data_IF_513014452906
#
_entry.id   IF_513014452906
#
_cell.length_a   1.000
_cell.length_b   1.000
_cell.length_c   1.000
_cell.angle_alpha   90.00
_cell.angle_beta   90.00
_cell.angle_gamma   90.00
#
_symmetry.space_group_name_H-M   'P 1'
#
loop_
_entity.id
_entity.type
_entity.pdbx_description
1 polymer ?
#
# COMPACT_ATOMS: atom_id res chain seq x y z
N UNK A 1 49.34 -8.83 50.38
CA UNK A 1 48.91 -7.85 49.43
C UNK A 1 48.03 -8.80 48.01
N UNK A 2 48.29 -9.76 48.23
CA UNK A 2 47.26 -10.73 47.44
C UNK A 2 46.53 -10.94 47.42
N UNK A 3 45.87 -11.43 48.89
CA UNK A 3 44.37 -11.76 49.62
C UNK A 3 43.21 -10.39 49.51
N UNK A 4 43.97 -9.27 49.75
CA UNK A 4 42.64 -8.13 49.47
C UNK A 4 42.15 -7.95 47.82
N UNK A 5 43.37 -8.55 47.11
CA UNK A 5 42.95 -8.27 45.60
C UNK A 5 41.49 -10.08 45.48
N UNK A 6 42.32 -10.86 45.74
CA UNK A 6 41.45 -12.00 45.58
C UNK A 6 39.72 -11.91 46.06
N UNK A 7 39.65 -10.72 47.24
CA UNK A 7 38.54 -10.75 47.90
C UNK A 7 37.88 -9.60 47.06
N UNK A 8 38.11 -8.78 46.17
CA UNK A 8 37.39 -7.62 45.51
C UNK A 8 37.32 -8.13 44.25
N UNK A 9 37.95 -9.13 43.68
CA UNK A 9 37.78 -10.00 42.52
C UNK A 9 36.52 -10.84 42.69
N UNK A 10 36.28 -11.81 43.78
CA UNK A 10 35.38 -12.04 44.38
C UNK A 10 33.91 -11.81 44.38
N UNK A 11 33.98 -10.56 45.37
CA UNK A 11 33.45 -9.42 45.27
C UNK A 11 33.03 -9.03 43.69
N UNK A 12 33.26 -9.07 42.96
CA UNK A 12 32.81 -8.28 41.57
C UNK A 12 32.09 -9.54 40.69
N UNK A 13 33.00 -10.81 41.24
CA UNK A 13 32.02 -11.80 40.23
C UNK A 13 30.61 -11.99 40.95
N UNK A 14 30.48 -11.76 42.04
CA UNK A 14 29.19 -12.03 42.82
C UNK A 14 28.18 -10.61 42.20
N UNK A 15 28.09 -9.42 41.90
CA UNK A 15 27.74 -8.16 41.39
C UNK A 15 27.36 -8.87 40.54
N UNK A 16 28.48 -9.65 39.13
CA UNK A 16 28.15 -9.60 37.63
C UNK A 16 27.28 -11.03 37.80
N UNK A 17 27.18 -11.95 38.72
CA UNK A 17 26.49 -13.00 38.76
C UNK A 17 24.80 -12.72 38.45
N UNK A 18 24.78 -11.39 39.66
CA UNK A 18 23.43 -11.18 40.05
C UNK A 18 22.85 -10.38 39.37
N UNK A 19 23.74 -9.79 38.68
CA UNK A 19 23.05 -8.71 37.13
C UNK A 19 22.84 -9.84 35.90
N UNK A 20 23.58 -10.73 35.86
CA UNK A 20 23.38 -11.74 34.57
C UNK A 20 22.14 -12.51 35.03
N UNK A 21 21.78 -12.65 36.22
CA UNK A 21 20.73 -13.71 36.70
C UNK A 21 19.28 -12.62 36.37
N UNK A 22 19.72 -11.55 36.65
CA UNK A 22 18.10 -10.07 36.81
C UNK A 22 18.00 -10.76 34.95
N UNK A 23 18.98 -10.51 34.59
CA UNK A 23 18.63 -10.08 32.26
C UNK A 23 17.82 -11.53 31.97
N UNK A 24 18.25 -12.51 32.77
CA UNK A 24 17.31 -13.96 32.39
C UNK A 24 16.23 -14.18 32.91
N UNK A 25 16.01 -13.53 34.21
CA UNK A 25 14.79 -13.28 34.69
C UNK A 25 13.55 -12.22 33.87
N UNK A 26 14.14 -11.44 33.55
CA UNK A 26 13.95 -10.01 32.79
C UNK A 26 13.36 -11.08 30.65
N UNK A 27 14.24 -11.20 30.47
CA UNK A 27 13.79 -12.36 28.82
C UNK A 27 13.04 -13.21 29.23
N UNK A 28 12.94 -14.10 30.54
CA UNK A 28 12.08 -14.70 30.70
C UNK A 28 10.45 -14.81 30.62
N UNK A 29 10.40 -13.53 31.35
CA UNK A 29 9.60 -12.45 31.14
C UNK A 29 8.86 -11.87 30.17
N UNK A 30 9.79 -11.15 29.24
CA UNK A 30 9.47 -11.13 27.79
C UNK A 30 9.04 -11.96 26.99
N UNK A 31 9.79 -13.11 27.05
CA UNK A 31 8.99 -14.38 26.18
C UNK A 31 7.64 -14.91 26.72
N UNK A 32 7.50 -14.94 27.64
CA UNK A 32 6.18 -15.13 28.11
C UNK A 32 4.99 -14.29 27.85
N UNK A 33 5.38 -12.67 28.06
CA UNK A 33 4.42 -11.68 27.69
C UNK A 33 4.28 -11.80 25.92
N UNK A 34 5.69 -12.32 25.17
CA UNK A 34 5.22 -12.41 23.81
C UNK A 34 4.26 -13.57 23.05
N UNK A 35 4.56 -15.12 24.29
CA UNK A 35 3.45 -15.90 23.61
C UNK A 35 2.44 -15.78 24.34
N UNK A 36 1.98 -14.91 24.96
CA UNK A 36 0.60 -14.27 25.52
C UNK A 36 -0.18 -13.89 24.29
N UNK A 37 0.82 -12.33 24.05
CA UNK A 37 0.34 -11.61 23.11
C UNK A 37 0.00 -12.35 21.86
N UNK A 38 0.79 -13.62 21.24
CA UNK A 38 0.81 -14.21 19.70
C UNK A 38 -0.70 -15.20 19.59
N UNK A 39 -0.73 -16.01 21.57
CA UNK A 39 -2.11 -16.45 21.49
C UNK A 39 -3.33 -15.71 21.31
N UNK A 40 -3.38 -14.47 21.94
CA UNK A 40 -4.26 -13.68 21.53
C UNK A 40 -4.68 -12.67 20.23
N UNK A 41 -3.40 -12.66 19.71
CA UNK A 41 -3.80 -12.19 17.69
C UNK A 41 -4.26 -13.32 17.70
N UNK A 42 -4.03 -14.89 17.83
CA UNK A 42 -4.63 -16.13 17.02
C UNK A 42 -5.87 -16.19 17.53
N UNK A 43 -6.45 -15.69 18.38
CA UNK A 43 -7.80 -15.98 19.33
C UNK A 43 -8.54 -15.06 18.12
N UNK A 44 -8.23 -13.47 18.29
CA UNK A 44 -8.58 -12.35 17.67
C UNK A 44 -8.71 -13.15 16.56
N UNK A 45 -7.87 -13.01 15.60
CA UNK A 45 -7.85 -13.43 13.96
C UNK A 45 -8.93 -14.97 14.00
N UNK A 46 -9.16 -15.28 14.67
CA UNK A 46 -10.06 -16.93 14.52
C UNK A 46 -11.78 -16.22 14.74
N UNK A 47 -11.76 -15.48 15.93
CA UNK A 47 -12.90 -14.73 15.88
C UNK A 47 -13.32 -13.72 14.75
N UNK A 48 -12.05 -12.94 14.10
CA UNK A 48 -12.68 -13.04 12.93
C UNK A 48 -13.26 -13.17 11.73
N UNK A 49 -12.50 -14.49 11.59
CA UNK A 49 -12.86 -15.49 10.56
C UNK A 49 -14.09 -15.60 11.11
N UNK A 50 -14.92 -16.61 11.99
CA UNK A 50 -15.54 -16.99 12.30
C UNK A 50 -16.88 -15.71 12.27
N UNK A 51 -16.42 -14.00 12.41
CA UNK A 51 -17.27 -13.50 12.19
C UNK A 51 -17.77 -13.03 10.40
N UNK A 52 -16.68 -13.01 9.95
CA UNK A 52 -16.89 -13.02 8.76
C UNK A 52 -17.62 -13.92 8.12
N UNK A 53 -17.40 -15.78 8.27
CA UNK A 53 -18.41 -16.55 7.87
C UNK A 53 -20.09 -16.38 8.45
N UNK A 54 -20.37 -16.04 9.50
CA UNK A 54 -21.67 -15.28 9.85
C UNK A 54 -22.45 -14.07 9.25
N UNK A 55 -21.12 -13.44 8.70
CA UNK A 55 -21.43 -11.90 7.79
C UNK A 55 -22.07 -12.88 6.45
N UNK A 56 -21.57 -14.09 5.92
CA UNK A 56 -21.52 -14.45 4.73
C UNK A 56 -22.87 -15.36 4.72
N UNK A 57 -23.37 -15.96 5.92
CA UNK A 57 -24.38 -17.03 6.00
C UNK A 57 -25.67 -16.18 6.27
N UNK A 58 -25.37 -15.01 6.95
CA UNK A 58 -26.51 -14.12 6.95
C UNK A 58 -27.09 -13.28 5.46
N UNK A 59 -25.88 -13.00 4.24
CA UNK A 59 -26.23 -12.81 3.37
C UNK A 59 -26.43 -13.75 2.48
N UNK A 60 -27.95 -14.37 2.41
CA UNK A 60 -28.65 -14.76 1.39
C UNK A 60 -29.04 -13.34 0.74
N UNK A 61 -28.37 -13.58 -0.81
CA UNK A 61 -29.19 -12.73 -2.02
C UNK A 61 -30.23 -13.16 -2.25
N UNK A 62 -31.34 -12.85 -1.94
CA UNK A 62 -32.71 -13.64 -2.38
C UNK A 62 -32.78 -13.02 -3.98
N UNK A 63 -32.26 -13.63 -5.14
CA UNK A 63 -32.68 -13.37 -6.48
C UNK A 63 -33.05 -15.24 -6.96
N UNK A 64 -33.71 -15.10 -7.71
CA UNK A 64 -34.78 -16.26 -8.32
C UNK A 64 -33.31 -16.96 -9.33
N UNK A 65 -33.57 -18.21 -8.65
CA UNK A 65 -33.26 -19.10 -9.98
C UNK A 65 -33.87 -19.69 -11.28
N UNK A 66 -33.56 -18.34 -11.81
CA UNK A 66 -34.27 -18.57 -13.70
C UNK A 66 -32.90 -19.67 -13.99
N UNK A 67 -33.72 -21.25 -14.01
CA UNK A 67 -32.84 -21.90 -14.92
C UNK A 67 -32.94 -21.25 -16.67
N UNK A 68 -32.08 -20.92 -17.16
CA UNK A 68 -32.39 -20.65 -18.27
C UNK A 68 -31.24 -21.33 -19.13
N UNK A 69 -31.01 -22.40 -20.48
CA UNK A 69 -30.21 -22.77 -21.33
C UNK A 69 -30.32 -22.16 -22.23
N UNK A 70 -28.42 -21.54 -22.51
CA UNK A 70 -28.23 -20.85 -23.27
C UNK A 70 -27.78 -22.04 -24.67
N UNK A 71 -28.87 -22.42 -25.58
CA UNK A 71 -28.51 -22.67 -26.99
C UNK A 71 -27.80 -21.67 -27.91
N UNK A 72 -26.51 -21.75 -28.14
CA UNK A 72 -26.52 -20.80 -29.48
C UNK A 72 -26.81 -19.90 -30.13
N UNK A 73 -26.75 -18.75 -29.25
CA UNK A 73 -27.27 -17.58 -29.90
C UNK A 73 -26.28 -15.95 -30.01
N UNK A 74 -25.73 -15.93 -31.17
CA UNK A 74 -25.23 -14.32 -31.36
C UNK A 74 -24.97 -13.66 -30.46
N UNK A 75 -23.50 -13.16 -30.52
CA UNK A 75 -22.74 -11.59 -29.72
C UNK A 75 -24.08 -10.22 -29.41
N UNK A 76 -24.50 -9.70 -28.47
CA UNK A 76 -25.23 -8.81 -28.89
C UNK A 76 -24.45 -7.48 -28.93
N UNK A 77 -24.64 -6.74 -29.99
CA UNK A 77 -24.38 -5.35 -30.39
C UNK A 77 -24.77 -4.47 -29.12
N UNK A 78 -23.68 -3.71 -28.91
CA UNK A 78 -23.25 -2.44 -28.17
C UNK A 78 -24.90 -2.16 -27.53
N UNK A 79 -24.78 -3.10 -25.91
CA UNK A 79 -25.47 -1.86 -25.30
C UNK A 79 -25.30 -0.57 -24.70
N UNK A 80 -25.93 0.05 -25.19
CA UNK A 80 -25.78 1.68 -24.54
C UNK A 80 -25.94 1.67 -23.05
N UNK A 81 -25.18 2.71 -22.74
CA UNK A 81 -24.67 3.10 -20.88
C UNK A 81 -26.18 3.83 -20.43
N UNK A 82 -27.04 4.29 -21.83
CA UNK A 82 -27.82 5.39 -21.66
C UNK A 82 -28.83 4.83 -20.77
N UNK A 83 -29.68 4.20 -20.56
CA UNK A 83 -30.61 3.37 -19.96
C UNK A 83 -31.00 3.33 -17.96
N UNK A 84 -28.90 2.80 -17.77
CA UNK A 84 -28.28 2.95 -16.17
C UNK A 84 -28.32 4.13 -16.29
N UNK A 85 -27.74 4.85 -16.89
CA UNK A 85 -27.36 6.20 -16.54
C UNK A 85 -28.88 6.93 -15.77
N UNK A 86 -29.69 7.13 -16.59
CA UNK A 86 -31.13 7.64 -16.39
C UNK A 86 -31.71 6.97 -14.95
N UNK A 87 -31.87 5.70 -14.61
CA UNK A 87 -32.40 5.17 -13.33
C UNK A 87 -31.48 5.76 -12.14
N UNK A 88 -30.36 5.99 -12.23
CA UNK A 88 -29.79 6.70 -11.26
C UNK A 88 -28.93 7.89 -11.30
N UNK A 89 -29.88 9.06 -11.32
CA UNK A 89 -29.94 10.39 -12.72
C UNK A 89 -28.13 10.95 -12.13
N UNK A 90 -27.82 9.88 -13.19
CA UNK A 90 -26.01 10.29 -13.27
C UNK A 90 -26.46 10.75 -15.03
N UNK A 91 -26.15 12.37 -14.97
CA UNK A 91 -25.80 13.12 -16.29
C UNK A 91 -24.38 12.36 -16.91
N UNK A 92 -24.79 11.45 -18.16
CA UNK A 92 -23.84 10.81 -19.45
C UNK A 92 -22.50 11.83 -19.10
N UNK A 93 -22.70 13.48 -19.53
CA UNK A 93 -21.80 14.41 -19.29
C UNK A 93 -20.77 14.33 -18.50
N UNK A 94 -21.44 14.05 -16.67
CA UNK A 94 -20.73 14.11 -15.77
C UNK A 94 -19.76 13.26 -15.52
N UNK A 95 -20.11 12.33 -16.06
CA UNK A 95 -18.60 10.77 -16.17
C UNK A 95 -17.99 11.32 -16.75
N UNK A 96 -16.14 11.32 -16.20
CA UNK A 96 -15.02 11.74 -16.94
C UNK A 96 -14.55 10.71 -18.30
N UNK A 97 -14.31 11.38 -19.23
CA UNK A 97 -13.80 10.56 -20.00
C UNK A 97 -12.81 9.66 -20.30
N UNK A 98 -12.91 8.62 -20.71
CA UNK A 98 -12.03 8.17 -20.67
C UNK A 98 -10.53 7.68 -20.78
N UNK A 99 -9.74 9.34 -20.93
CA UNK A 99 -8.35 9.32 -21.07
C UNK A 99 -7.76 10.22 -19.43
N UNK A 100 -9.10 10.45 -19.32
CA UNK A 100 -9.11 11.30 -17.36
C UNK A 100 -9.04 9.92 -16.28
N UNK A 101 -9.24 8.76 -16.58
CA UNK A 101 -9.03 7.56 -15.88
C UNK A 101 -8.00 7.13 -15.94
N UNK A 102 -7.13 6.75 -15.16
CA UNK A 102 -6.13 5.78 -14.39
C UNK A 102 -6.28 4.59 -15.39
N UNK A 103 -4.46 4.25 -15.83
CA UNK A 103 -4.40 3.20 -16.43
C UNK A 103 -3.11 2.31 -15.42
N UNK A 104 -3.71 1.05 -15.45
CA UNK A 104 -2.26 0.36 -14.49
C UNK A 104 -2.20 -0.75 -15.52
N UNK A 105 -1.13 -1.04 -15.52
CA UNK A 105 0.24 -2.23 -16.46
C UNK A 105 0.44 -3.60 -15.75
N UNK A 106 0.64 -3.34 -14.70
CA UNK A 106 1.17 -4.04 -12.94
C UNK A 106 2.66 -4.76 -13.88
N UNK A 107 3.01 -4.00 -14.74
CA UNK A 107 4.85 -4.53 -14.90
C UNK A 107 5.29 -2.96 -14.08
N UNK A 108 6.74 -3.65 -14.06
CA UNK A 108 7.89 -2.81 -13.54
C UNK A 108 7.29 -2.45 -12.47
N UNK A 109 8.13 -1.05 -11.67
CA UNK A 109 7.52 -0.15 -10.45
C UNK A 109 6.12 0.30 -10.85
N UNK A 110 5.18 -0.43 -10.37
CA UNK A 110 3.96 0.16 -10.38
C UNK A 110 3.28 0.74 -8.99
N UNK A 111 2.32 1.69 -8.65
CA UNK A 111 1.55 1.97 -7.20
C UNK A 111 -0.24 1.48 -7.46
N UNK A 112 -0.17 0.28 -7.27
CA UNK A 112 -1.39 -0.10 -7.26
C UNK A 112 -2.32 0.62 -6.12
N UNK A 113 -1.77 1.49 -5.44
CA UNK A 113 -2.83 1.99 -4.19
C UNK A 113 -3.35 3.05 -4.74
N UNK A 114 -2.50 3.63 -5.41
CA UNK A 114 -2.53 4.98 -6.33
C UNK A 114 -3.45 4.67 -7.28
N UNK A 115 -3.19 3.74 -8.25
CA UNK A 115 -4.75 3.64 -9.38
C UNK A 115 -5.91 3.38 -8.52
N UNK A 116 -5.95 2.62 -6.95
CA UNK A 116 -7.42 2.39 -6.72
C UNK A 116 -8.11 4.26 -5.71
N UNK A 117 -6.97 4.74 -4.99
CA UNK A 117 -7.09 5.90 -5.13
C UNK A 117 -7.62 7.04 -6.26
N UNK A 118 -7.22 7.20 -7.27
CA UNK A 118 -7.78 8.12 -8.56
C UNK A 118 -9.12 7.32 -8.64
N UNK A 119 -9.28 6.27 -8.71
CA UNK A 119 -10.58 5.61 -8.63
C UNK A 119 -11.60 6.21 -8.20
N UNK A 120 -11.60 6.30 -6.68
CA UNK A 120 -12.26 6.41 -5.60
C UNK A 120 -12.49 7.66 -4.96
N UNK A 121 -11.29 8.37 -6.08
CA UNK A 121 -11.63 10.12 -6.10
C UNK A 121 -12.31 10.46 -7.52
N UNK A 122 -12.20 9.52 -8.03
CA UNK A 122 -13.34 9.81 -9.14
C UNK A 122 -14.93 9.28 -8.86
N UNK A 123 -14.75 8.32 -8.57
CA UNK A 123 -16.07 7.80 -8.08
C UNK A 123 -16.73 8.29 -6.63
N UNK A 124 -16.24 9.03 -5.67
CA UNK A 124 -16.90 9.80 -4.89
C UNK A 124 -17.19 11.30 -5.32
N UNK A 125 -16.39 11.98 -6.03
CA UNK A 125 -16.47 13.09 -6.54
C UNK A 125 -17.85 13.16 -7.82
N UNK A 126 -17.87 12.17 -8.54
CA UNK A 126 -18.90 12.46 -9.66
C UNK A 126 -20.10 11.57 -9.08
N UNK A 127 -20.15 10.41 -7.93
CA UNK A 127 -20.96 9.80 -7.00
C UNK A 127 -21.24 8.46 -8.47
N UNK A 128 -20.41 7.99 -8.99
CA UNK A 128 -20.17 6.66 -9.72
C UNK A 128 -20.47 5.68 -9.76
N UNK A 129 -21.43 4.70 -10.06
CA UNK A 129 -22.04 3.19 -9.47
C UNK A 129 -20.91 2.30 -9.85
N UNK A 130 -20.54 1.49 -8.74
CA UNK A 130 -19.53 0.50 -9.05
C UNK A 130 -19.82 -0.13 -10.54
N UNK A 131 -21.17 -0.54 -10.51
CA UNK A 131 -20.93 -1.12 -11.89
C UNK A 131 -20.52 -0.19 -13.18
N UNK A 132 -20.57 0.80 -13.20
CA UNK A 132 -19.80 2.02 -14.43
C UNK A 132 -18.41 1.83 -14.25
N UNK A 133 -17.81 1.54 -12.70
CA UNK A 133 -16.12 2.01 -12.85
C UNK A 133 -15.88 0.32 -13.26
N UNK A 134 -16.70 -1.35 -13.22
CA UNK A 134 -16.41 -2.14 -13.45
C UNK A 134 -16.03 -2.37 -14.41
N UNK A 135 -17.56 -1.85 -15.13
CA UNK A 135 -17.46 -1.70 -17.08
C UNK A 135 -16.00 -0.92 -17.28
N UNK A 136 -15.65 -0.08 -16.77
CA UNK A 136 -14.21 0.60 -17.25
C UNK A 136 -13.10 -0.32 -16.85
N UNK A 137 -13.25 -1.04 -16.40
CA UNK A 137 -11.66 -1.95 -15.52
C UNK A 137 -10.80 -2.79 -16.41
N UNK A 138 -11.93 -3.12 -17.91
CA UNK A 138 -11.51 -3.83 -19.07
C UNK A 138 -10.56 -2.77 -19.83
N UNK A 139 -10.90 -1.79 -19.89
CA UNK A 139 -9.94 -0.47 -20.26
C UNK A 139 -9.10 0.01 -19.06
N UNK A 140 -9.05 0.20 -18.11
CA UNK A 140 -8.11 0.85 -17.08
C UNK A 140 -6.74 -0.18 -16.88
N UNK A 141 -7.39 -1.82 -17.05
CA UNK A 141 -5.88 -2.61 -17.03
C UNK A 141 -5.23 -2.69 -18.53
N UNK A 142 -3.79 -2.73 -18.24
CA UNK A 142 -2.99 -2.70 -19.58
C UNK A 142 -2.34 -3.50 -19.85
N UNK A 143 -1.44 -4.47 -20.74
CA UNK A 143 -0.11 -5.65 -20.43
C UNK A 143 -0.96 -6.58 -19.71
N UNK A 144 -0.01 -7.29 -18.57
CA UNK A 144 -0.08 -7.76 -17.77
C UNK A 144 -1.19 -8.04 -16.62
N UNK A 145 -1.55 -6.57 -16.26
CA UNK A 145 -2.61 -6.39 -15.38
C UNK A 145 -4.20 -6.59 -16.24
N UNK A 146 -4.11 -6.52 -17.47
CA UNK A 146 -4.95 -6.58 -18.33
C UNK A 146 -5.57 -8.53 -19.00
N UNK A 147 -4.61 -8.94 -18.97
CA UNK A 147 -4.35 -10.50 -19.40
C UNK A 147 -4.93 -10.92 -17.70
N UNK A 148 -4.69 -11.04 -16.42
CA UNK A 148 -5.12 -11.01 -15.41
C UNK A 148 -6.49 -10.61 -14.83
N UNK A 149 -7.06 -9.50 -15.39
CA UNK A 149 -8.37 -9.06 -15.01
C UNK A 149 -9.40 -10.23 -16.07
N UNK A 150 -8.89 -10.60 -17.55
CA UNK A 150 -9.89 -11.25 -18.13
C UNK A 150 -10.11 -12.68 -17.77
N UNK A 151 -8.48 -13.20 -17.01
CA UNK A 151 -8.78 -14.58 -16.02
C UNK A 151 -9.89 -14.73 -15.21
N UNK A 152 -10.07 -13.39 -14.40
CA UNK A 152 -10.40 -13.12 -13.15
C UNK A 152 -11.86 -13.57 -13.76
N UNK A 153 -12.23 -12.14 -14.54
CA UNK A 153 -13.43 -12.01 -14.66
C UNK A 153 -14.18 -13.66 -15.43
N UNK A 154 -13.46 -14.30 -16.18
CA UNK A 154 -13.97 -15.52 -16.78
C UNK A 154 -14.54 -16.85 -15.25
N UNK A 155 -13.59 -16.52 -14.34
CA UNK A 155 -13.53 -17.57 -13.23
C UNK A 155 -14.12 -17.37 -12.21
N UNK A 156 -14.83 -15.55 -11.51
CA UNK A 156 -15.54 -15.01 -10.91
C UNK A 156 -16.90 -14.38 -11.31
N UNK A 157 -16.89 -13.71 -12.55
CA UNK A 157 -18.07 -13.13 -13.10
C UNK A 157 -18.59 -12.16 -12.91
N UNK A 158 -19.46 -11.80 -12.11
CA UNK A 158 -19.42 -10.39 -12.13
C UNK A 158 -19.42 -9.92 -11.04
N UNK A 159 -18.81 -8.80 -10.33
CA UNK A 159 -18.13 -8.47 -8.62
C UNK A 159 -18.34 -6.93 -8.74
N UNK A 160 -18.68 -6.47 -7.97
CA UNK A 160 -18.56 -5.06 -7.65
C UNK A 160 -17.16 -4.49 -7.57
N UNK A 161 -16.92 -3.03 -6.95
CA UNK A 161 -16.08 -2.62 -7.21
C UNK A 161 -15.04 -2.67 -5.53
N UNK A 162 -15.52 -2.70 -4.80
CA UNK A 162 -15.11 -3.38 -3.36
C UNK A 162 -14.11 -5.03 -3.50
N UNK A 163 -14.74 -5.75 -4.06
CA UNK A 163 -13.92 -6.90 -4.23
C UNK A 163 -13.04 -6.88 -5.55
N UNK A 164 -13.33 -5.96 -6.52
CA UNK A 164 -12.10 -5.87 -7.29
C UNK A 164 -10.80 -5.00 -6.76
N UNK A 165 -10.90 -3.79 -5.41
CA UNK A 165 -10.03 -3.74 -4.88
C UNK A 165 -9.47 -4.63 -4.02
N UNK A 166 -9.88 -5.42 -3.28
CA UNK A 166 -9.56 -6.04 -2.58
C UNK A 166 -8.41 -7.50 -3.47
N UNK A 167 -9.22 -7.78 -5.04
CA UNK A 167 -8.12 -8.50 -5.69
C UNK A 167 -6.89 -7.92 -6.31
N UNK A 168 -7.27 -6.63 -6.30
CA UNK A 168 -5.90 -5.89 -7.34
C UNK A 168 -4.86 -6.06 -5.92
N UNK A 169 -5.36 -5.69 -4.58
CA UNK A 169 -4.29 -5.35 -3.34
C UNK A 169 -3.99 -7.24 -3.51
N UNK A 170 -4.71 -7.81 -3.27
CA UNK A 170 -4.37 -9.40 -2.80
C UNK A 170 -3.27 -9.60 -4.06
N UNK A 171 -3.43 -9.70 -5.35
CA UNK A 171 -2.55 -9.75 -6.60
C UNK A 171 -1.48 -9.14 -6.82
N UNK A 172 -0.93 -8.37 -6.51
CA UNK A 172 -0.33 -6.93 -6.35
C UNK A 172 0.94 -6.74 -5.53
N UNK A 173 0.01 -6.39 -3.80
CA UNK A 173 0.65 -6.34 -3.03
C UNK A 173 1.63 -7.10 -2.18
N UNK A 174 2.01 -8.43 -3.12
CA UNK A 174 2.47 -9.50 -2.80
C UNK A 174 4.01 -9.24 -1.99
N UNK A 175 4.35 -10.61 -1.15
CA UNK A 175 5.25 -10.46 -0.16
C UNK A 175 6.56 -10.13 -1.64
N UNK A 176 6.81 -10.56 -2.82
CA UNK A 176 7.89 -10.94 -3.30
C UNK A 176 7.93 -8.94 -4.44
N UNK A 177 6.78 -8.49 -4.21
CA UNK A 177 6.83 -6.96 -4.71
C UNK A 177 6.92 -6.37 -3.82
N UNK A 178 7.00 -6.45 -1.91
CA UNK A 178 6.93 -5.54 -1.28
C UNK A 178 8.60 -5.65 -0.78
N UNK A 179 9.43 -6.74 -1.17
CA UNK A 179 10.80 -6.39 -1.15
C UNK A 179 11.24 -6.07 -2.27
N UNK A 180 10.87 -6.02 -3.32
CA UNK A 180 11.70 -5.71 -4.39
C UNK A 180 11.17 -3.86 -4.25
N UNK A 181 10.18 -3.68 -4.01
CA UNK A 181 10.01 -2.18 -3.82
C UNK A 181 11.36 -1.55 -2.45
N UNK A 182 10.88 -2.18 -1.12
CA UNK A 182 11.87 -2.05 0.19
C UNK A 182 13.16 -1.60 -0.89
N UNK A 183 13.60 -2.58 -1.49
CA UNK A 183 15.06 -3.15 -1.71
C UNK A 183 15.58 -2.19 -2.85
N UNK A 184 14.63 -1.65 -3.50
CA UNK A 184 14.44 -0.37 -4.47
C UNK A 184 14.83 1.23 -3.78
N UNK A 185 14.22 1.42 -3.17
CA UNK A 185 14.47 2.10 -2.16
C UNK A 185 15.63 2.53 -0.75
N UNK A 186 15.69 1.10 -0.90
CA UNK A 186 16.79 0.98 0.76
C UNK A 186 18.12 1.29 -0.46
N UNK A 187 18.07 0.51 -1.18
CA UNK A 187 19.25 0.72 -2.34
C UNK A 187 19.23 2.02 -3.41
N UNK A 188 18.68 2.96 -3.04
CA UNK A 188 18.44 4.14 -3.66
C UNK A 188 18.86 5.68 -3.07
N UNK A 189 20.16 5.67 -3.14
CA UNK A 189 20.83 6.81 -2.75
C UNK A 189 21.21 7.99 -3.63
N UNK A 190 20.52 9.07 -3.43
CA UNK A 190 20.83 10.32 -4.23
C UNK A 190 22.36 10.49 -4.60
N UNK A 191 22.13 11.18 -6.21
CA UNK A 191 23.68 11.43 -6.40
C UNK A 191 23.40 12.34 -7.79
N UNK A 192 24.17 13.22 -6.90
CA UNK A 192 24.08 15.03 -7.66
C UNK A 192 24.02 15.05 -9.27
N UNK A 193 24.99 14.48 -9.65
CA UNK A 193 25.94 13.94 -11.23
C UNK A 193 24.76 13.30 -12.04
N UNK A 194 24.17 12.31 -11.51
CA UNK A 194 23.09 11.13 -12.26
C UNK A 194 21.87 11.54 -11.62
N UNK A 195 21.16 12.09 -10.90
CA UNK A 195 20.23 11.95 -10.52
C UNK A 195 19.43 13.70 -10.73
N UNK A 196 18.39 13.86 -11.35
CA UNK A 196 17.47 15.22 -11.57
C UNK A 196 16.48 14.72 -9.85
N UNK A 197 16.81 16.04 -9.20
CA UNK A 197 16.15 16.09 -8.51
C UNK A 197 14.86 15.70 -7.94
N UNK A 198 13.81 16.06 -8.83
CA UNK A 198 12.57 16.55 -8.85
C UNK A 198 11.93 14.84 -9.27
N UNK A 199 12.42 14.02 -10.51
CA UNK A 199 12.43 12.94 -10.37
C UNK A 199 12.86 11.86 -9.89
N UNK A 200 13.61 11.85 -8.99
CA UNK A 200 13.99 11.07 -7.78
C UNK A 200 13.43 11.11 -6.75
N UNK A 201 12.89 12.16 -6.56
CA UNK A 201 12.13 12.48 -5.47
C UNK A 201 10.69 12.10 -5.31
N UNK A 202 10.10 12.46 -6.55
CA UNK A 202 8.72 11.89 -6.63
C UNK A 202 8.62 10.40 -6.48
N UNK A 203 9.52 9.59 -7.34
CA UNK A 203 10.03 8.27 -7.88
C UNK A 203 9.96 7.72 -6.51
N UNK A 204 11.06 7.86 -5.26
CA UNK A 204 10.57 7.61 -4.11
C UNK A 204 9.26 7.36 -3.03
N UNK A 205 8.98 8.94 -3.03
CA UNK A 205 7.46 9.30 -2.92
C UNK A 205 6.84 8.28 -3.18
N UNK A 206 6.44 7.75 -4.33
CA UNK A 206 5.67 6.82 -5.07
C UNK A 206 6.08 5.48 -4.13
N UNK A 207 7.45 5.09 -4.41
CA UNK A 207 7.60 4.06 -3.89
C UNK A 207 7.15 3.59 -2.11
N UNK A 208 7.35 4.73 -1.91
CA UNK A 208 7.15 4.72 -0.14
C UNK A 208 5.36 4.73 -0.12
N UNK A 209 4.63 5.54 -0.96
CA UNK A 209 3.07 5.89 -0.81
C UNK A 209 2.57 4.53 -1.59
N UNK A 210 3.41 3.67 -2.19
CA UNK A 210 2.73 2.39 -2.56
C UNK A 210 3.17 1.79 -1.26
N UNK A 211 4.04 1.45 -0.55
CA UNK A 211 4.65 0.33 0.51
C UNK A 211 4.24 0.74 1.67
N UNK A 212 3.69 2.55 2.15
CA UNK A 212 3.18 2.81 4.02
C UNK A 212 1.84 3.71 2.89
N UNK A 213 0.31 3.30 2.32
CA UNK A 213 -0.35 3.99 2.54
C UNK A 213 -0.72 5.02 3.55
N UNK A 214 -0.57 4.31 4.65
CA UNK A 214 -1.12 5.22 5.94
C UNK A 214 0.15 6.17 6.48
N UNK A 215 1.60 5.80 6.00
CA UNK A 215 2.00 7.14 6.29
C UNK A 215 2.15 8.60 5.90
N UNK A 216 2.38 9.48 6.86
CA UNK A 216 1.90 11.13 6.77
C UNK A 216 3.44 11.75 5.45
N UNK A 217 2.54 12.50 4.73
CA UNK A 217 3.74 12.85 3.88
C UNK A 217 5.09 13.89 4.18
N UNK A 218 5.09 13.90 5.69
CA UNK A 218 6.62 14.35 6.58
C UNK A 218 6.93 13.60 6.70
N UNK A 219 6.64 12.31 7.11
CA UNK A 219 7.03 10.84 6.92
C UNK A 219 8.10 10.91 6.15
N UNK A 220 7.03 10.52 4.83
CA UNK A 220 7.72 9.96 3.86
C UNK A 220 8.86 10.42 3.30
N UNK A 221 8.68 12.09 3.31
CA UNK A 221 9.45 13.36 2.87
C UNK A 221 10.91 13.20 3.67
N UNK A 222 11.16 12.84 4.86
CA UNK A 222 12.08 12.29 6.04
C UNK A 222 13.22 11.39 5.73
N UNK A 223 12.18 9.86 5.26
CA UNK A 223 12.48 8.91 4.93
C UNK A 223 13.29 9.24 3.44
N UNK A 224 12.73 9.47 2.53
CA UNK A 224 13.91 10.24 1.56
C UNK A 224 14.71 11.34 1.52
N UNK A 225 14.92 11.93 2.34
CA UNK A 225 15.83 12.92 2.82
C UNK A 225 17.09 12.45 3.05
N UNK A 226 16.48 11.48 4.21
CA UNK A 226 18.09 9.87 4.98
C UNK A 226 18.93 9.49 3.95
N UNK A 227 18.21 9.20 2.06
CA UNK A 227 18.70 8.92 1.53
C UNK A 227 19.93 9.90 0.82
N UNK A 228 19.77 11.38 1.00
CA UNK A 228 20.51 12.00 0.12
C UNK A 228 22.09 12.24 1.13
N UNK A 229 21.83 11.64 2.47
CA UNK A 229 22.98 11.59 3.20
C UNK A 229 23.42 13.12 4.12
N UNK A 230 23.76 12.81 5.33
CA UNK A 230 23.70 14.07 6.44
C UNK A 230 24.28 15.10 6.27
N UNK A 231 25.14 15.43 4.95
CA UNK A 231 25.28 16.76 4.75
C UNK A 231 24.48 17.43 3.93
N UNK A 232 23.13 16.73 3.10
CA UNK A 232 22.48 17.20 1.59
C UNK A 232 21.55 17.51 2.36
N UNK A 233 20.85 16.37 3.42
CA UNK A 233 19.78 16.42 4.16
C UNK A 233 19.62 17.30 4.75
N UNK A 234 20.96 17.76 5.99
CA UNK A 234 20.90 18.89 7.14
C UNK A 234 20.53 20.62 5.63
N UNK A 235 21.44 20.22 4.54
CA UNK A 235 21.05 21.93 4.03
C UNK A 235 20.18 21.75 3.76
N UNK A 236 19.39 20.73 3.19
CA UNK A 236 18.02 21.16 2.90
C UNK A 236 16.86 21.42 3.64
N UNK A 237 16.98 20.38 5.07
CA UNK A 237 16.33 21.29 6.24
C UNK A 237 16.18 22.49 6.50
N UNK A 238 17.83 22.86 6.89
CA UNK A 238 18.39 24.35 6.59
C UNK A 238 17.47 25.50 5.97
N UNK A 239 16.76 25.06 4.94
CA UNK A 239 16.17 25.49 3.95
C UNK A 239 15.01 25.52 3.90
N UNK A 240 14.16 24.69 4.69
CA UNK A 240 12.60 24.45 4.68
C UNK A 240 12.51 24.84 6.01
N UNK A 241 11.00 26.19 6.03
CA UNK A 241 10.39 26.24 7.48
C UNK A 241 9.14 25.56 7.56
N UNK A 242 9.06 25.06 8.55
CA UNK A 242 7.81 23.93 8.79
C UNK A 242 6.65 25.04 9.13
N UNK A 243 5.67 24.67 8.54
CA UNK A 243 5.48 22.85 8.07
C UNK A 243 5.90 23.00 6.75
N UNK A 244 5.97 22.38 6.06
CA UNK A 244 7.38 21.97 4.74
C UNK A 244 6.64 21.10 3.49
N UNK A 245 5.93 21.45 2.58
CA UNK A 245 5.30 20.71 1.68
C UNK A 245 6.23 19.95 0.69
N UNK A 246 6.16 18.58 0.01
CA UNK A 246 7.12 17.45 -0.81
C UNK A 246 7.97 18.47 -1.83
N UNK A 247 6.95 19.65 -2.28
CA UNK A 247 7.26 20.76 -3.36
C UNK A 247 8.65 21.91 -2.50
N UNK A 248 8.63 22.42 -1.50
CA UNK A 248 9.50 22.69 -0.81
C UNK A 248 10.81 22.14 -0.62
N UNK A 249 10.86 20.83 -0.02
CA UNK A 249 11.55 19.98 -0.16
C UNK A 249 12.52 19.61 -1.52
N UNK A 250 11.86 19.62 -2.80
CA UNK A 250 12.57 19.26 -3.76
C UNK A 250 12.88 20.96 -4.67
N UNK A 251 12.62 21.92 -4.05
CA UNK A 251 13.09 23.18 -4.55
C UNK A 251 14.07 23.92 -3.55
N UNK A 252 14.45 23.35 -2.02
CA UNK A 252 15.60 23.53 -1.78
C UNK A 252 16.48 22.66 -1.92
N UNK A 253 16.26 20.90 -2.47
CA UNK A 253 17.42 20.07 -2.93
C UNK A 253 17.63 20.52 -4.29
N UNK A 254 16.55 21.17 -5.21
CA UNK A 254 16.78 21.63 -6.54
C UNK A 254 18.33 23.14 -6.63
N UNK A 255 18.10 24.22 -5.24
CA UNK A 255 18.50 25.17 -5.09
C UNK A 255 20.12 24.98 -4.77
N UNK A 256 20.33 23.58 -4.38
CA UNK A 256 21.64 23.31 -3.63
C UNK A 256 22.39 22.85 -5.09
N UNK A 257 21.70 22.89 -6.15
CA UNK A 257 22.25 22.27 -7.37
C UNK A 257 22.34 22.74 -9.04
N UNK A 258 21.53 24.25 -8.69
CA UNK A 258 21.42 24.93 -9.60
C UNK A 258 22.08 26.37 -9.15
N UNK A 259 22.96 26.54 -8.06
CA UNK A 259 24.19 27.46 -7.50
C UNK A 259 25.43 27.26 -7.38
N UNK A 260 25.89 25.94 -8.51
CA UNK A 260 27.07 25.34 -8.54
C UNK A 260 27.71 25.52 -10.16
#
# INVERSE_FOLDING_TARGET
MEDLSILNINYQLRILKDQVLEIINNTNQFSTHLAKSDSERKKLKNEVIANVEQIHKNYEPHMPRHSTPFTDEKLPVKGSLTPFLEENHICANDIPKMEEWPTFSGEGEYNHIEFIRAINMVQEHFHIPDEIIVGKLHSLFTKTAKKWYYKMRLDHGKNDWPWWKYEIITKWANNSWRFKMENAFESAIFNSEKDKPLTWFLKKKDRLSALHPDMSDYMINMRILRKCGGKLEHAIKCRCVEPCSTEDYIIALKDLFTRA
#
